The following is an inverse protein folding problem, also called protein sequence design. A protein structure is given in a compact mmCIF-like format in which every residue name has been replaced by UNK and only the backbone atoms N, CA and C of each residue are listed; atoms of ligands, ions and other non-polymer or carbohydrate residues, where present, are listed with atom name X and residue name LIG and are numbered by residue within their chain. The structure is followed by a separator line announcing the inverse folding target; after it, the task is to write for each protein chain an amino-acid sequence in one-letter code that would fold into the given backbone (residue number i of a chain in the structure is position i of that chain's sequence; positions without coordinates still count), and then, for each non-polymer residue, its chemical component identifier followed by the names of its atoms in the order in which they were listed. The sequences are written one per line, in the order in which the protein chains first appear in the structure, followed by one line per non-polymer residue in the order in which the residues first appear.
data_IF_748033819782
#
_entry.id   IF_748033819782
#
_cell.length_a   1.000
_cell.length_b   1.000
_cell.length_c   1.000
_cell.angle_alpha   90.00
_cell.angle_beta   90.00
_cell.angle_gamma   90.00
#
_symmetry.space_group_name_H-M   'P 1'
#
loop_
_entity.id
_entity.type
_entity.pdbx_description
1 polymer ?
2 non-polymer ?
3 water ?
#
# COMPACT_ATOMS: atom_id res chain seq x y z
N UNK A 1 -5.93 4.06 -20.96
CA UNK A 1 -6.45 3.38 -19.77
C UNK A 1 -7.91 3.78 -19.56
N UNK A 2 -8.67 2.93 -18.89
CA UNK A 2 -10.12 3.13 -18.80
C UNK A 2 -10.47 4.25 -17.82
N UNK A 3 -11.75 4.61 -17.86
CA UNK A 3 -12.24 5.68 -17.00
C UNK A 3 -12.30 5.21 -15.55
N UNK A 4 -12.56 3.92 -15.34
CA UNK A 4 -12.67 3.35 -13.99
C UNK A 4 -11.74 2.16 -13.88
N UNK A 5 -11.04 2.08 -12.75
CA UNK A 5 -10.31 0.88 -12.39
C UNK A 5 -10.66 0.56 -10.95
N UNK A 6 -10.91 -0.72 -10.67
CA UNK A 6 -11.20 -1.17 -9.31
C UNK A 6 -10.67 -2.58 -9.18
N UNK A 7 -9.46 -2.70 -8.63
CA UNK A 7 -8.85 -4.01 -8.51
C UNK A 7 -9.61 -4.94 -7.56
N UNK A 8 -10.52 -4.40 -6.73
CA UNK A 8 -11.34 -5.29 -5.93
C UNK A 8 -12.31 -6.07 -6.77
N UNK A 9 -12.79 -5.48 -7.87
CA UNK A 9 -13.68 -6.19 -8.76
C UNK A 9 -12.96 -7.25 -9.59
N UNK A 10 -11.66 -7.10 -9.78
CA UNK A 10 -10.85 -8.14 -10.40
C UNK A 10 -10.35 -9.18 -9.41
N UNK A 11 -10.84 -9.13 -8.17
CA UNK A 11 -10.45 -10.13 -7.19
C UNK A 11 -9.00 -10.06 -6.79
N UNK A 12 -8.37 -8.87 -6.88
CA UNK A 12 -6.95 -8.71 -6.62
C UNK A 12 -6.67 -8.05 -5.28
N UNK A 13 -7.67 -7.90 -4.44
CA UNK A 13 -7.52 -7.15 -3.19
C UNK A 13 -8.07 -8.00 -2.07
N UNK A 14 -7.26 -8.19 -1.03
CA UNK A 14 -7.66 -8.99 0.11
C UNK A 14 -8.45 -8.12 1.07
N UNK A 15 -9.07 -8.73 2.08
CA UNK A 15 -9.82 -7.93 3.05
C UNK A 15 -8.98 -6.82 3.66
N UNK A 16 -9.69 -5.77 4.10
CA UNK A 16 -9.05 -4.63 4.73
C UNK A 16 -8.50 -5.04 6.08
N UNK A 17 -7.29 -4.57 6.37
CA UNK A 17 -6.62 -4.89 7.62
C UNK A 17 -6.60 -3.66 8.52
N UNK A 18 -6.27 -3.91 9.78
CA UNK A 18 -6.06 -2.87 10.76
C UNK A 18 -4.65 -3.01 11.29
N UNK A 19 -3.81 -2.01 11.02
CA UNK A 19 -2.44 -2.04 11.50
C UNK A 19 -2.33 -1.81 13.00
N UNK A 20 -3.37 -1.31 13.64
CA UNK A 20 -3.29 -1.12 15.07
C UNK A 20 -2.44 0.08 15.38
N UNK A 21 -1.87 0.10 16.58
CA UNK A 21 -1.11 1.28 17.01
C UNK A 21 0.27 1.34 16.38
N UNK A 22 0.76 0.23 15.87
CA UNK A 22 2.07 0.12 15.26
C UNK A 22 2.16 0.96 13.98
N UNK A 23 3.24 1.73 13.84
CA UNK A 23 3.46 2.53 12.64
C UNK A 23 3.96 1.68 11.50
N UNK A 24 3.13 0.72 11.10
CA UNK A 24 3.50 -0.30 10.12
C UNK A 24 2.82 -0.08 8.79
N UNK A 25 2.28 1.11 8.56
CA UNK A 25 1.56 1.40 7.33
C UNK A 25 2.40 1.06 6.10
N UNK A 26 3.71 1.34 6.17
CA UNK A 26 4.60 1.07 5.05
C UNK A 26 4.57 -0.41 4.68
N UNK A 27 4.48 -1.30 5.67
CA UNK A 27 4.42 -2.72 5.40
C UNK A 27 3.06 -3.13 4.87
N UNK A 28 1.98 -2.59 5.45
CA UNK A 28 0.65 -2.90 4.93
C UNK A 28 0.51 -2.44 3.48
N UNK A 29 0.91 -1.19 3.22
CA UNK A 29 0.91 -0.66 1.85
C UNK A 29 1.66 -1.61 0.90
N UNK A 30 2.87 -1.99 1.28
CA UNK A 30 3.67 -2.85 0.40
C UNK A 30 2.98 -4.18 0.16
N UNK A 31 2.39 -4.75 1.21
CA UNK A 31 1.78 -6.07 1.05
C UNK A 31 0.59 -6.01 0.11
N UNK A 32 -0.19 -4.93 0.17
CA UNK A 32 -1.32 -4.81 -0.75
C UNK A 32 -0.83 -4.94 -2.18
N UNK A 33 0.27 -4.27 -2.50
CA UNK A 33 0.77 -4.30 -3.86
C UNK A 33 1.29 -5.69 -4.22
N UNK A 34 1.82 -6.42 -3.25
CA UNK A 34 2.27 -7.78 -3.50
C UNK A 34 1.08 -8.69 -3.71
N UNK A 35 0.10 -8.63 -2.82
CA UNK A 35 -1.11 -9.42 -3.03
C UNK A 35 -1.71 -9.13 -4.40
N UNK A 36 -1.70 -7.86 -4.79
CA UNK A 36 -2.26 -7.51 -6.09
C UNK A 36 -1.47 -8.10 -7.24
N UNK A 37 -0.15 -7.89 -7.25
CA UNK A 37 0.62 -8.33 -8.41
C UNK A 37 0.66 -9.86 -8.50
N UNK A 38 0.66 -10.56 -7.36
CA UNK A 38 0.62 -12.04 -7.44
C UNK A 38 -0.69 -12.51 -8.04
N UNK A 39 -1.81 -11.91 -7.63
CA UNK A 39 -3.08 -12.31 -8.23
C UNK A 39 -3.09 -12.00 -9.72
N UNK A 40 -2.58 -10.83 -10.10
CA UNK A 40 -2.60 -10.43 -11.50
C UNK A 40 -1.78 -11.40 -12.36
N UNK A 41 -0.63 -11.84 -11.86
CA UNK A 41 0.22 -12.74 -12.65
C UNK A 41 -0.13 -14.21 -12.50
N UNK A 42 -0.59 -14.65 -11.35
CA UNK A 42 -0.80 -16.08 -11.13
C UNK A 42 -2.26 -16.46 -11.03
N UNK A 43 -3.17 -15.49 -10.94
CA UNK A 43 -4.57 -15.80 -10.76
C UNK A 43 -4.97 -16.18 -9.35
N UNK A 44 -4.02 -16.28 -8.44
CA UNK A 44 -4.28 -16.68 -7.06
C UNK A 44 -4.22 -15.44 -6.17
N UNK A 45 -5.25 -15.26 -5.36
CA UNK A 45 -5.29 -14.22 -4.35
C UNK A 45 -4.89 -14.84 -3.02
N UNK A 46 -3.75 -14.42 -2.49
CA UNK A 46 -3.29 -14.86 -1.18
C UNK A 46 -3.02 -13.63 -0.32
N UNK A 47 -3.03 -13.83 0.98
CA UNK A 47 -2.58 -12.77 1.88
C UNK A 47 -1.13 -13.02 2.27
N UNK A 48 -0.35 -11.96 2.28
CA UNK A 48 1.06 -12.05 2.62
C UNK A 48 1.32 -11.27 3.90
N UNK A 49 2.51 -11.48 4.45
CA UNK A 49 2.84 -11.08 5.82
C UNK A 49 3.36 -9.66 5.90
N UNK A 50 2.53 -8.75 6.41
CA UNK A 50 3.03 -7.46 6.88
C UNK A 50 4.06 -7.63 7.98
N UNK A 51 3.84 -8.61 8.87
CA UNK A 51 4.70 -8.79 10.02
C UNK A 51 6.12 -9.11 9.59
N UNK A 52 6.25 -9.95 8.59
CA UNK A 52 7.57 -10.31 8.10
C UNK A 52 8.34 -9.08 7.67
N UNK A 53 7.69 -8.19 6.92
CA UNK A 53 8.35 -6.95 6.51
C UNK A 53 8.69 -6.09 7.71
N UNK A 54 7.73 -5.95 8.63
CA UNK A 54 7.97 -5.24 9.89
C UNK A 54 9.22 -5.75 10.58
N UNK A 55 9.33 -7.08 10.68
CA UNK A 55 10.44 -7.69 11.42
C UNK A 55 11.74 -7.66 10.64
N UNK A 56 11.66 -7.77 9.31
CA UNK A 56 12.83 -8.14 8.52
C UNK A 56 13.41 -7.02 7.66
N UNK A 57 12.68 -5.92 7.44
CA UNK A 57 13.21 -4.82 6.64
C UNK A 57 14.12 -4.01 7.54
N UNK A 58 15.43 -4.23 7.39
CA UNK A 58 16.43 -3.56 8.22
C UNK A 58 16.57 -2.08 7.88
N UNK A 59 16.07 -1.62 6.72
CA UNK A 59 16.12 -0.20 6.41
C UNK A 59 14.98 0.57 7.03
N UNK A 60 13.93 -0.12 7.45
CA UNK A 60 12.80 0.54 8.07
C UNK A 60 12.97 0.44 9.58
N UNK A 61 12.04 1.06 10.30
CA UNK A 61 12.19 1.17 11.75
C UNK A 61 10.98 0.57 12.46
N UNK A 62 10.50 -0.55 11.94
CA UNK A 62 9.51 -1.32 12.66
C UNK A 62 8.24 -0.54 12.82
N UNK A 63 7.73 -0.52 14.05
CA UNK A 63 6.53 0.24 14.33
C UNK A 63 6.80 1.74 14.38
N UNK A 64 8.05 2.16 14.32
CA UNK A 64 8.33 3.60 14.23
C UNK A 64 8.27 4.11 12.81
N UNK A 65 7.86 3.28 11.87
CA UNK A 65 7.70 3.71 10.50
C UNK A 65 8.76 3.09 9.61
N UNK A 66 8.61 3.35 8.33
CA UNK A 66 9.55 2.83 7.37
C UNK A 66 9.16 3.20 5.97
N UNK A 67 9.69 2.44 5.02
CA UNK A 67 9.65 2.82 3.61
C UNK A 67 9.00 1.71 2.81
N UNK A 68 7.88 2.00 2.13
CA UNK A 68 7.33 1.02 1.19
C UNK A 68 8.36 0.51 0.19
N UNK A 69 9.21 1.39 -0.34
CA UNK A 69 10.15 0.94 -1.38
C UNK A 69 11.15 -0.06 -0.81
N UNK A 70 11.58 0.15 0.43
CA UNK A 70 12.47 -0.80 1.07
C UNK A 70 11.80 -2.15 1.25
N UNK A 71 10.58 -2.15 1.77
CA UNK A 71 9.85 -3.40 1.95
C UNK A 71 9.67 -4.11 0.63
N UNK A 72 9.37 -3.36 -0.43
CA UNK A 72 9.19 -3.96 -1.74
C UNK A 72 10.52 -4.52 -2.23
N UNK A 73 11.61 -3.84 -1.91
CA UNK A 73 12.93 -4.35 -2.26
C UNK A 73 13.18 -5.69 -1.58
N UNK A 74 12.87 -5.77 -0.28
CA UNK A 74 13.10 -7.00 0.47
C UNK A 74 12.35 -8.19 -0.13
N UNK A 75 11.12 -7.96 -0.60
CA UNK A 75 10.37 -9.05 -1.20
C UNK A 75 10.97 -9.45 -2.55
N UNK A 76 11.59 -8.48 -3.23
CA UNK A 76 12.27 -8.80 -4.49
C UNK A 76 13.59 -9.53 -4.23
N UNK A 77 14.33 -9.12 -3.20
CA UNK A 77 15.57 -9.80 -2.86
C UNK A 77 15.31 -11.19 -2.31
N UNK A 78 14.40 -11.32 -1.34
CA UNK A 78 14.22 -12.56 -0.61
C UNK A 78 12.90 -13.23 -0.91
N UNK A 79 11.81 -12.51 -0.76
CA UNK A 79 10.49 -13.10 -0.85
C UNK A 79 9.69 -12.79 0.40
N UNK A 80 8.48 -13.34 0.44
CA UNK A 80 7.54 -13.07 1.50
C UNK A 80 6.76 -14.34 1.76
N UNK A 81 6.35 -14.50 3.02
CA UNK A 81 5.58 -15.66 3.46
C UNK A 81 4.10 -15.31 3.48
N UNK A 82 3.28 -16.36 3.47
CA UNK A 82 1.85 -16.19 3.66
C UNK A 82 1.55 -15.53 5.00
N UNK A 83 0.47 -14.77 5.03
CA UNK A 83 0.06 -14.13 6.27
C UNK A 83 -0.24 -15.16 7.37
N UNK A 84 -0.89 -16.28 7.04
CA UNK A 84 -1.20 -17.18 8.15
C UNK A 84 0.03 -17.91 8.67
N UNK A 85 1.09 -18.00 7.87
CA UNK A 85 2.35 -18.56 8.33
C UNK A 85 3.09 -17.59 9.25
N UNK A 86 2.87 -16.30 9.04
CA UNK A 86 3.64 -15.25 9.69
C UNK A 86 2.65 -14.14 10.05
N UNK A 87 1.75 -14.41 10.98
CA UNK A 87 0.64 -13.49 11.20
C UNK A 87 1.08 -12.19 11.86
N UNK A 88 0.19 -11.21 11.75
CA UNK A 88 0.47 -9.87 12.25
C UNK A 88 0.32 -9.85 13.75
N UNK A 89 1.34 -9.36 14.42
CA UNK A 89 1.30 -9.24 15.87
C UNK A 89 1.29 -7.80 16.33
N UNK A 90 1.54 -6.85 15.44
CA UNK A 90 1.41 -5.44 15.79
C UNK A 90 2.57 -4.92 16.59
N UNK A 91 3.66 -5.67 16.64
CA UNK A 91 4.86 -5.29 17.35
C UNK A 91 6.02 -5.83 16.53
N UNK A 92 7.08 -5.05 16.44
CA UNK A 92 8.26 -5.56 15.75
C UNK A 92 8.92 -6.62 16.62
N UNK A 93 9.23 -7.77 16.02
CA UNK A 93 9.99 -8.78 16.74
C UNK A 93 11.16 -9.13 15.85
N UNK A 94 11.86 -10.21 16.16
CA UNK A 94 12.99 -10.54 15.30
C UNK A 94 12.49 -11.13 13.99
N UNK A 95 13.33 -11.04 12.97
CA UNK A 95 12.98 -11.58 11.66
C UNK A 95 12.95 -13.10 11.72
N UNK A 96 11.78 -13.68 11.46
CA UNK A 96 11.60 -15.12 11.60
C UNK A 96 11.39 -15.84 10.27
N UNK A 97 11.81 -15.22 9.17
CA UNK A 97 11.64 -15.80 7.85
C UNK A 97 12.22 -17.21 7.75
N UNK A 98 13.47 -17.38 8.20
CA UNK A 98 14.14 -18.67 8.03
C UNK A 98 13.46 -19.76 8.84
N UNK A 99 12.82 -19.41 9.96
CA UNK A 99 12.14 -20.40 10.79
C UNK A 99 10.81 -20.84 10.21
N UNK A 100 10.28 -20.13 9.22
CA UNK A 100 8.95 -20.40 8.69
C UNK A 100 8.98 -21.03 7.30
N UNK A 101 10.13 -21.57 6.90
CA UNK A 101 10.19 -22.39 5.71
C UNK A 101 10.37 -21.59 4.44
N UNK A 102 10.08 -22.22 3.31
CA UNK A 102 10.29 -21.54 2.03
C UNK A 102 9.36 -20.35 1.89
N UNK A 103 9.85 -19.32 1.23
CA UNK A 103 8.99 -18.18 0.95
C UNK A 103 7.83 -18.62 0.07
N UNK A 104 6.69 -17.97 0.23
CA UNK A 104 5.51 -18.27 -0.55
C UNK A 104 5.48 -17.54 -1.88
N UNK A 105 6.14 -16.39 -1.97
CA UNK A 105 6.09 -15.56 -3.17
C UNK A 105 7.33 -14.69 -3.21
N UNK A 106 7.67 -14.25 -4.42
CA UNK A 106 8.85 -13.44 -4.63
C UNK A 106 8.57 -12.56 -5.83
N UNK A 107 9.01 -11.33 -5.77
CA UNK A 107 8.87 -10.40 -6.88
C UNK A 107 10.22 -10.20 -7.53
N UNK A 108 10.23 -9.47 -8.65
CA UNK A 108 11.45 -9.29 -9.42
C UNK A 108 12.04 -7.91 -9.31
N UNK A 109 11.35 -6.96 -8.69
CA UNK A 109 11.95 -5.67 -8.48
C UNK A 109 10.89 -4.69 -8.02
N UNK A 110 11.31 -3.44 -7.96
CA UNK A 110 10.41 -2.35 -7.57
C UNK A 110 10.69 -1.16 -8.48
N UNK A 111 9.63 -0.48 -8.92
CA UNK A 111 9.76 0.75 -9.70
C UNK A 111 9.04 1.90 -9.01
N UNK A 112 9.59 3.10 -9.21
CA UNK A 112 8.97 4.30 -8.70
C UNK A 112 8.14 4.93 -9.80
N UNK A 113 6.94 5.37 -9.45
CA UNK A 113 6.15 6.19 -10.37
C UNK A 113 6.77 7.57 -10.39
N UNK A 114 6.83 8.17 -11.58
CA UNK A 114 7.29 9.55 -11.70
C UNK A 114 6.50 10.44 -10.75
N UNK A 115 7.15 11.11 -9.80
CA UNK A 115 6.41 11.83 -8.77
C UNK A 115 5.75 13.07 -9.33
N UNK A 116 4.75 13.54 -8.60
CA UNK A 116 4.12 14.84 -8.85
C UNK A 116 3.42 14.85 -10.21
N UNK A 117 2.93 13.69 -10.64
CA UNK A 117 2.41 13.49 -11.99
C UNK A 117 1.18 12.62 -11.88
N UNK A 118 -0.01 13.23 -11.95
CA UNK A 118 -1.24 12.48 -11.77
C UNK A 118 -1.37 11.40 -12.82
N UNK A 119 -1.13 11.75 -14.09
CA UNK A 119 -1.30 10.77 -15.15
C UNK A 119 -0.41 9.56 -14.97
N UNK A 120 0.83 9.77 -14.53
CA UNK A 120 1.74 8.66 -14.35
C UNK A 120 1.22 7.70 -13.29
N UNK A 121 0.68 8.25 -12.20
CA UNK A 121 0.12 7.39 -11.15
C UNK A 121 -1.09 6.63 -11.67
N UNK A 122 -1.98 7.31 -12.40
CA UNK A 122 -3.15 6.61 -12.93
C UNK A 122 -2.73 5.47 -13.83
N UNK A 123 -1.74 5.72 -14.67
CA UNK A 123 -1.30 4.65 -15.57
C UNK A 123 -0.84 3.43 -14.77
N UNK A 124 -0.05 3.66 -13.71
CA UNK A 124 0.41 2.55 -12.88
C UNK A 124 -0.77 1.84 -12.22
N UNK A 125 -1.75 2.59 -11.71
CA UNK A 125 -2.91 1.97 -11.07
C UNK A 125 -3.68 1.11 -12.05
N UNK A 126 -3.82 1.58 -13.29
CA UNK A 126 -4.50 0.75 -14.28
C UNK A 126 -3.80 -0.59 -14.47
N UNK A 127 -2.52 -0.69 -14.11
CA UNK A 127 -1.77 -1.92 -14.30
C UNK A 127 -1.75 -2.80 -13.05
N UNK A 128 -1.78 -2.20 -11.87
CA UNK A 128 -1.68 -2.99 -10.66
C UNK A 128 -1.86 -2.05 -9.48
N UNK A 129 -2.18 -2.56 -8.31
CA UNK A 129 -2.22 -1.68 -7.14
C UNK A 129 -0.84 -1.09 -6.87
N UNK A 130 -0.83 0.14 -6.38
CA UNK A 130 0.38 0.92 -6.20
C UNK A 130 0.45 1.40 -4.77
N UNK A 131 1.66 1.40 -4.21
CA UNK A 131 1.91 1.97 -2.90
C UNK A 131 2.05 3.48 -3.03
N UNK A 132 1.28 4.22 -2.26
CA UNK A 132 1.32 5.67 -2.34
C UNK A 132 1.35 6.20 -0.94
N UNK A 133 1.74 7.46 -0.79
CA UNK A 133 1.78 8.05 0.53
C UNK A 133 0.90 9.28 0.53
N UNK A 134 0.41 9.62 1.70
CA UNK A 134 -0.38 10.82 1.80
C UNK A 134 -0.20 11.36 3.22
N UNK A 135 -0.69 12.57 3.42
CA UNK A 135 -0.75 13.17 4.74
C UNK A 135 -2.04 12.71 5.40
N UNK A 136 -1.89 11.90 6.45
CA UNK A 136 -3.03 11.38 7.17
C UNK A 136 -3.19 12.01 8.54
N UNK A 137 -2.29 12.93 8.94
CA UNK A 137 -2.32 13.47 10.30
C UNK A 137 -3.53 14.35 10.54
N UNK A 138 -4.05 15.01 9.50
CA UNK A 138 -5.15 15.94 9.69
C UNK A 138 -6.40 15.23 10.18
N UNK A 139 -7.16 15.95 10.99
CA UNK A 139 -8.38 15.42 11.56
C UNK A 139 -9.42 15.11 10.49
N UNK A 140 -9.48 15.90 9.42
CA UNK A 140 -10.43 15.61 8.35
C UNK A 140 -10.20 14.24 7.74
N UNK A 141 -8.94 13.90 7.50
CA UNK A 141 -8.64 12.55 7.02
C UNK A 141 -9.01 11.50 8.05
N UNK A 142 -8.56 11.68 9.29
CA UNK A 142 -8.83 10.68 10.31
C UNK A 142 -10.33 10.46 10.49
N UNK A 143 -11.14 11.51 10.40
CA UNK A 143 -12.56 11.35 10.63
C UNK A 143 -13.34 11.04 9.36
N UNK A 144 -12.65 10.79 8.25
CA UNK A 144 -13.35 10.52 6.99
C UNK A 144 -14.30 9.35 7.13
N UNK A 145 -15.54 9.54 6.70
CA UNK A 145 -16.50 8.44 6.72
C UNK A 145 -17.09 8.13 5.35
N UNK A 146 -16.73 8.87 4.32
CA UNK A 146 -17.15 8.51 2.98
C UNK A 146 -17.26 9.72 2.10
N UNK A 147 -17.51 9.48 0.83
CA UNK A 147 -17.51 10.54 -0.14
C UNK A 147 -16.16 10.69 -0.81
N UNK A 148 -16.08 11.62 -1.75
CA UNK A 148 -14.82 11.94 -2.39
C UNK A 148 -14.11 12.97 -1.54
N UNK A 149 -12.96 12.60 -1.02
CA UNK A 149 -12.27 13.40 -0.03
C UNK A 149 -11.42 14.46 -0.72
N UNK A 150 -11.62 15.72 -0.35
CA UNK A 150 -10.89 16.83 -0.97
C UNK A 150 -9.96 17.50 0.00
N UNK A 151 -9.85 16.97 1.21
CA UNK A 151 -9.15 17.64 2.27
C UNK A 151 -10.15 18.28 3.20
N UNK A 152 -9.72 19.30 3.92
CA UNK A 152 -8.37 19.89 3.90
C UNK A 152 -7.29 18.94 4.37
N UNK A 153 -6.15 19.12 3.73
CA UNK A 153 -4.92 18.46 4.13
C UNK A 153 -3.76 19.20 3.47
N UNK A 154 -2.60 19.10 4.11
CA UNK A 154 -1.37 19.57 3.53
C UNK A 154 -0.69 18.47 2.76
N UNK A 155 0.59 18.69 2.48
CA UNK A 155 1.42 17.75 1.73
C UNK A 155 2.50 17.12 2.60
N UNK A 156 2.36 17.19 3.92
CA UNK A 156 3.32 16.59 4.85
C UNK A 156 3.00 15.10 4.96
N UNK A 157 3.35 14.37 3.90
CA UNK A 157 2.95 12.97 3.82
C UNK A 157 3.54 12.18 4.98
N UNK A 158 2.74 11.29 5.53
CA UNK A 158 3.17 10.59 6.74
C UNK A 158 2.58 9.19 6.82
N UNK A 159 1.89 8.73 5.79
CA UNK A 159 1.08 7.52 5.90
C UNK A 159 1.07 6.81 4.57
N UNK A 160 1.56 5.58 4.55
CA UNK A 160 1.59 4.80 3.33
C UNK A 160 0.30 3.99 3.22
N UNK A 161 -0.28 4.00 2.03
CA UNK A 161 -1.51 3.29 1.75
C UNK A 161 -1.33 2.68 0.36
N UNK A 162 -2.39 2.10 -0.19
CA UNK A 162 -2.31 1.49 -1.51
C UNK A 162 -3.45 2.01 -2.36
N UNK A 163 -3.11 2.44 -3.57
CA UNK A 163 -4.09 2.84 -4.56
C UNK A 163 -4.49 1.59 -5.34
N UNK A 164 -5.77 1.27 -5.32
CA UNK A 164 -6.29 0.05 -5.93
C UNK A 164 -7.32 0.37 -7.00
N UNK A 165 -7.45 1.63 -7.39
CA UNK A 165 -8.39 2.00 -8.41
C UNK A 165 -8.47 3.50 -8.56
N UNK A 166 -9.31 3.91 -9.49
CA UNK A 166 -9.54 5.34 -9.70
C UNK A 166 -10.81 5.48 -10.51
N UNK A 167 -11.30 6.71 -10.53
CA UNK A 167 -12.43 7.07 -11.37
C UNK A 167 -12.15 8.43 -11.95
N UNK A 168 -13.12 8.98 -12.66
CA UNK A 168 -12.93 10.30 -13.27
C UNK A 168 -12.48 11.36 -12.29
N UNK A 169 -12.94 11.31 -11.04
CA UNK A 169 -12.69 12.38 -10.08
C UNK A 169 -12.05 11.88 -8.79
N UNK A 170 -11.48 10.68 -8.78
CA UNK A 170 -10.93 10.18 -7.54
C UNK A 170 -9.91 9.09 -7.80
N UNK A 171 -9.11 8.84 -6.78
CA UNK A 171 -8.24 7.69 -6.71
C UNK A 171 -8.75 6.87 -5.53
N UNK A 172 -8.89 5.57 -5.72
CA UNK A 172 -9.43 4.69 -4.70
C UNK A 172 -8.30 4.08 -3.87
N UNK A 173 -8.37 4.26 -2.55
CA UNK A 173 -7.27 3.93 -1.65
C UNK A 173 -7.72 2.88 -0.64
N UNK A 174 -6.91 1.83 -0.50
CA UNK A 174 -7.07 0.86 0.57
C UNK A 174 -6.27 1.34 1.76
N UNK A 175 -6.95 1.65 2.86
CA UNK A 175 -6.25 2.05 4.06
C UNK A 175 -6.09 0.82 4.97
N UNK A 176 -5.31 0.99 6.03
CA UNK A 176 -5.01 -0.09 6.96
C UNK A 176 -5.53 0.24 8.34
N UNK A 177 -6.67 0.91 8.39
CA UNK A 177 -7.26 1.31 9.66
C UNK A 177 -8.54 0.52 9.95
N UNK A 178 -8.65 -0.69 9.40
CA UNK A 178 -9.78 -1.54 9.67
C UNK A 178 -10.98 -1.19 8.82
N UNK A 179 -12.03 -2.00 8.93
CA UNK A 179 -13.17 -1.84 8.04
C UNK A 179 -14.12 -0.76 8.52
N UNK A 180 -13.94 -0.25 9.75
CA UNK A 180 -14.81 0.78 10.30
C UNK A 180 -14.50 2.17 9.84
N UNK A 181 -13.36 2.35 9.20
CA UNK A 181 -12.92 3.67 8.77
C UNK A 181 -13.33 3.90 7.32
N UNK A 182 -13.76 5.12 7.02
CA UNK A 182 -14.01 5.48 5.64
C UNK A 182 -15.08 4.60 5.04
N UNK A 183 -14.88 4.22 3.77
CA UNK A 183 -15.87 3.44 3.04
C UNK A 183 -15.49 1.97 3.14
N UNK A 184 -15.90 1.34 4.25
CA UNK A 184 -15.52 -0.05 4.52
C UNK A 184 -14.01 -0.22 4.49
N UNK A 185 -13.28 0.81 4.92
CA UNK A 185 -11.84 0.73 5.00
C UNK A 185 -11.11 1.42 3.86
N UNK A 186 -11.84 1.94 2.88
CA UNK A 186 -11.31 2.59 1.69
C UNK A 186 -11.62 4.08 1.75
N UNK A 187 -10.86 4.86 0.97
CA UNK A 187 -11.14 6.27 0.78
C UNK A 187 -11.00 6.57 -0.70
N UNK A 188 -11.89 7.38 -1.22
CA UNK A 188 -11.77 7.96 -2.54
C UNK A 188 -11.29 9.39 -2.37
N UNK A 189 -10.11 9.68 -2.92
CA UNK A 189 -9.49 10.99 -2.81
C UNK A 189 -9.60 11.68 -4.15
N UNK A 190 -10.03 12.94 -4.12
CA UNK A 190 -10.18 13.72 -5.34
C UNK A 190 -8.90 13.74 -6.16
N UNK A 191 -9.03 13.63 -7.47
CA UNK A 191 -7.93 13.85 -8.39
C UNK A 191 -8.31 14.95 -9.38
N UNK A 192 -7.33 15.34 -10.19
CA UNK A 192 -7.59 16.30 -11.25
C UNK A 192 -7.73 17.71 -10.78
N UNK A 193 -7.17 18.06 -9.63
CA UNK A 193 -7.25 19.42 -9.13
C UNK A 193 -6.14 20.31 -9.68
N UNK A 194 -5.21 19.75 -10.46
CA UNK A 194 -4.10 20.53 -10.95
C UNK A 194 -3.00 20.76 -9.95
N UNK A 195 -3.21 20.41 -8.69
CA UNK A 195 -2.16 20.42 -7.68
C UNK A 195 -1.16 19.31 -7.98
N UNK A 196 0.08 19.69 -8.30
CA UNK A 196 1.09 18.71 -8.66
C UNK A 196 1.43 17.77 -7.50
N UNK A 197 1.27 18.21 -6.25
CA UNK A 197 1.53 17.29 -5.14
C UNK A 197 0.44 16.24 -4.98
N UNK A 198 -0.71 16.46 -5.60
CA UNK A 198 -1.89 15.68 -5.32
C UNK A 198 -2.56 16.14 -4.03
N UNK A 199 -3.84 15.80 -3.90
CA UNK A 199 -4.55 16.06 -2.67
C UNK A 199 -3.85 15.30 -1.55
N UNK A 200 -3.61 15.98 -0.42
CA UNK A 200 -2.87 15.41 0.72
C UNK A 200 -1.52 14.85 0.30
N UNK A 201 -0.92 15.41 -0.75
CA UNK A 201 0.42 15.00 -1.12
C UNK A 201 0.48 13.64 -1.79
N UNK A 202 -0.66 13.17 -2.31
CA UNK A 202 -0.80 11.81 -2.82
C UNK A 202 0.19 11.45 -3.93
N UNK A 203 0.77 12.43 -4.62
CA UNK A 203 1.67 12.10 -5.72
C UNK A 203 3.12 12.18 -5.30
N UNK A 204 3.41 12.22 -4.00
CA UNK A 204 4.76 12.46 -3.55
C UNK A 204 5.68 11.27 -3.80
N UNK A 205 5.25 10.07 -3.44
CA UNK A 205 6.18 8.94 -3.45
C UNK A 205 5.39 7.65 -3.66
N UNK A 206 5.43 7.13 -4.88
CA UNK A 206 4.62 5.98 -5.24
C UNK A 206 5.50 4.90 -5.88
N UNK A 207 5.27 3.67 -5.46
CA UNK A 207 6.09 2.53 -5.86
C UNK A 207 5.18 1.34 -6.13
N UNK A 208 5.65 0.46 -6.99
CA UNK A 208 4.92 -0.78 -7.20
C UNK A 208 5.94 -1.89 -7.43
N UNK A 209 5.58 -3.12 -7.10
CA UNK A 209 6.48 -4.24 -7.35
C UNK A 209 6.38 -4.70 -8.79
N UNK A 210 7.50 -5.16 -9.30
CA UNK A 210 7.56 -5.78 -10.61
C UNK A 210 7.62 -7.28 -10.39
N UNK A 211 6.77 -8.00 -11.11
CA UNK A 211 6.81 -9.45 -11.16
C UNK A 211 6.67 -9.84 -12.62
N UNK A 212 7.68 -10.53 -13.14
CA UNK A 212 7.67 -10.94 -14.54
C UNK A 212 6.82 -12.18 -14.70
X LIG B 1 5.49 6.54 7.77
X LIG B 1 16.40 8.18 15.07
X LIG B 1 5.28 5.32 8.28
X LIG B 1 6.65 6.71 6.91
X LIG B 1 6.56 7.35 5.53
X LIG B 1 6.01 6.46 4.41
X LIG B 1 4.63 7.01 4.77
X LIG B 1 7.80 7.38 7.68
X LIG B 1 11.52 7.38 10.27
X LIG B 1 13.06 7.20 12.28
X LIG B 1 14.92 6.53 13.90
X LIG B 1 1.72 4.59 9.56
X LIG B 1 10.23 7.34 8.08
X LIG B 1 10.29 6.86 9.53
X LIG B 1 11.71 6.85 11.67
X LIG B 1 13.51 6.25 13.39
X LIG B 1 15.07 7.89 14.53
X LIG B 1 2.80 5.17 8.69
X LIG B 1 4.18 5.16 9.34
X LIG B 1 5.37 8.27 5.25
X LIG B 1 9.02 6.90 7.41
X LIG B 1 1.95 3.50 10.13
X LIG B 1 0.64 5.21 9.68
X LIG B 1 4.20 6.24 10.27
X LIG B 1 5.94 4.34 7.95
X LIG B 1 7.58 8.30 8.46
#
# INVERSE_FOLDING_TARGET
IPEYVDWRQKGAVTPVKNQGSCGSCWAFSAVVTIEGIIKIRTGNLNEYSEQELLDCDRRSYGCNGGYPWSALQLVAQYGIHYRNTYPYEGVQRYCRSREKGPYAAKTDGVRQVQPYNEGALLYSIANQPVSVVLEAAGKDFQLYRGGIFVGPCGNKVDHAVAAVGYGPNYILIKNSWGTGWGENGYIRIKRGTGNSYGVCGLYTSSFYPVKN
A1AXI N1 N3 C4 C5 C6 C7 C8 C10 C13 C15 C17 C1 C11 C12 C14 C16 C18 C2 C3 C9 N2 O1 O2 O3 O4 O5
#
